data_IF_683811864805
#
_entry.id   IF_683811864805
#
_cell.length_a   1.000
_cell.length_b   1.000
_cell.length_c   1.000
_cell.angle_alpha   90.00
_cell.angle_beta   90.00
_cell.angle_gamma   90.00
#
_symmetry.space_group_name_H-M   'P 1'
#
loop_
_entity.id
_entity.type
_entity.pdbx_description
1 polymer ?
#
# COMPACT_ATOMS: atom_id res chain seq x y z
N UNK A 1 24.60 -0.17 51.09
CA UNK A 1 23.79 1.10 51.84
C UNK A 1 25.01 2.16 50.99
N UNK A 2 24.46 2.98 50.72
CA UNK A 2 24.96 4.18 49.88
C UNK A 2 25.32 3.91 48.35
N UNK A 3 24.53 4.50 47.46
CA UNK A 3 24.22 5.12 46.42
C UNK A 3 23.17 5.62 46.17
N UNK A 4 22.17 6.39 46.42
CA UNK A 4 21.49 6.93 45.16
C UNK A 4 21.48 8.38 45.64
N UNK A 5 21.75 9.63 43.97
CA UNK A 5 21.35 10.38 43.85
C UNK A 5 22.16 10.60 42.68
N UNK A 6 20.94 10.83 41.63
CA UNK A 6 20.77 12.12 40.47
C UNK A 6 20.49 11.80 39.56
N UNK A 7 18.90 11.90 40.04
CA UNK A 7 18.20 11.97 38.83
C UNK A 7 17.82 13.54 38.26
N UNK A 8 18.35 14.21 36.81
CA UNK A 8 17.86 15.39 36.81
C UNK A 8 16.43 15.47 36.40
N UNK A 9 15.80 16.56 36.80
CA UNK A 9 14.63 16.59 36.17
C UNK A 9 14.22 17.33 34.83
N UNK A 10 13.10 16.41 34.30
CA UNK A 10 12.93 16.93 32.66
C UNK A 10 12.43 18.26 32.94
N UNK A 11 13.19 19.27 31.89
CA UNK A 11 13.18 20.50 31.77
C UNK A 11 11.85 20.51 31.06
N UNK A 12 10.68 20.79 31.07
CA UNK A 12 9.54 21.61 30.30
C UNK A 12 9.84 22.41 29.36
N UNK A 13 9.39 21.73 27.65
CA UNK A 13 9.67 23.08 26.92
C UNK A 13 9.55 24.40 26.82
N UNK A 14 10.14 25.52 26.55
CA UNK A 14 9.74 26.68 26.64
C UNK A 14 8.40 27.23 25.90
N UNK A 15 7.78 28.30 26.08
CA UNK A 15 6.83 28.81 25.83
C UNK A 15 7.23 29.35 24.09
N UNK A 16 6.17 29.23 23.61
CA UNK A 16 6.21 29.81 22.02
C UNK A 16 6.33 31.46 21.93
N UNK A 17 7.41 32.47 21.17
CA UNK A 17 7.30 33.56 21.56
C UNK A 17 6.01 34.34 20.99
N UNK A 18 5.48 35.65 21.71
CA UNK A 18 4.73 36.18 21.54
C UNK A 18 5.36 37.13 20.18
N UNK A 19 3.85 37.32 19.61
CA UNK A 19 3.49 38.32 18.65
C UNK A 19 4.58 37.69 17.31
N UNK A 20 3.78 37.03 16.55
CA UNK A 20 4.14 37.01 14.88
C UNK A 20 2.40 37.75 14.93
N UNK A 21 2.68 38.71 14.08
CA UNK A 21 2.14 39.97 13.74
C UNK A 21 1.30 39.15 12.20
N UNK A 22 -0.37 38.86 11.89
CA UNK A 22 -0.90 38.89 10.57
C UNK A 22 -0.60 39.64 9.44
N UNK A 23 0.00 39.28 8.86
CA UNK A 23 0.20 40.19 7.56
C UNK A 23 -0.98 40.24 6.86
N UNK A 24 -2.18 40.81 6.39
CA UNK A 24 -3.12 40.47 5.40
C UNK A 24 -2.55 39.98 3.75
N UNK A 25 -3.25 39.01 3.17
CA UNK A 25 -3.01 38.31 2.10
C UNK A 25 -3.15 39.51 0.96
N UNK A 26 -3.01 39.52 -0.09
CA UNK A 26 -3.39 40.23 -1.27
C UNK A 26 -3.83 39.31 -2.32
N UNK A 27 -5.33 40.05 -1.90
CA UNK A 27 -6.33 39.76 -3.06
C UNK A 27 -5.89 40.00 -4.64
N UNK A 28 -4.97 39.25 -5.28
CA UNK A 28 -4.82 39.27 -7.12
C UNK A 28 -5.69 38.30 -7.81
N UNK A 29 -6.64 38.73 -8.37
CA UNK A 29 -7.20 38.82 -9.71
C UNK A 29 -6.37 38.10 -10.82
N UNK A 30 -5.96 37.30 -11.52
CA UNK A 30 -5.88 37.25 -13.38
C UNK A 30 -6.83 36.05 -13.18
N UNK A 31 -7.30 36.48 -14.42
CA UNK A 31 -7.79 35.25 -15.37
C UNK A 31 -6.45 35.21 -16.59
N UNK A 32 -6.88 33.69 -16.99
CA UNK A 32 -6.12 32.89 -18.08
C UNK A 32 -6.66 32.32 -18.67
N UNK A 33 -7.44 32.88 -19.89
CA UNK A 33 -8.39 32.32 -20.76
C UNK A 33 -7.20 31.31 -21.35
N UNK A 34 -8.02 29.87 -21.93
CA UNK A 34 -7.24 28.95 -22.39
C UNK A 34 -8.54 27.81 -23.27
N UNK A 35 -9.08 27.87 -23.94
CA UNK A 35 -9.26 26.82 -25.01
C UNK A 35 -8.35 27.11 -25.83
N UNK A 36 -8.39 26.42 -26.89
CA UNK A 36 -8.79 25.10 -27.37
C UNK A 36 -7.79 23.70 -27.93
N UNK A 37 -7.48 22.19 -27.16
CA UNK A 37 -6.67 21.44 -27.31
C UNK A 37 -7.40 20.21 -27.70
N UNK A 38 -8.36 20.12 -27.92
CA UNK A 38 -9.17 19.08 -27.81
C UNK A 38 -10.24 18.93 -29.02
N UNK A 39 -9.86 19.20 -30.11
CA UNK A 39 -10.61 19.10 -31.57
C UNK A 39 -10.11 18.41 -32.79
N UNK A 40 -8.37 17.86 -32.29
CA UNK A 40 -7.56 17.00 -33.38
C UNK A 40 -7.88 15.66 -33.28
N UNK A 41 -8.71 15.27 -32.15
CA UNK A 41 -8.97 13.78 -32.07
C UNK A 41 -10.14 13.09 -32.77
N UNK A 42 -10.44 14.11 -33.28
CA UNK A 42 -12.21 13.72 -33.83
C UNK A 42 -12.56 13.05 -35.24
N UNK A 43 -11.76 13.57 -36.01
CA UNK A 43 -11.66 13.48 -37.70
C UNK A 43 -11.33 12.62 -38.49
N UNK A 44 -10.53 11.27 -37.33
CA UNK A 44 -10.03 10.19 -38.44
C UNK A 44 -11.24 9.18 -38.48
N UNK A 45 -11.70 9.12 -37.06
CA UNK A 45 -13.17 7.70 -37.68
C UNK A 45 -14.00 7.94 -38.33
N UNK A 46 -14.66 9.09 -39.06
CA UNK A 46 -15.43 9.19 -39.93
C UNK A 46 -15.43 8.99 -41.20
N UNK A 47 -14.17 8.41 -41.81
CA UNK A 47 -13.77 8.01 -43.13
C UNK A 47 -13.76 6.59 -43.91
N UNK A 48 -14.10 5.83 -43.25
CA UNK A 48 -14.24 4.18 -43.52
C UNK A 48 -15.38 4.03 -43.46
N UNK A 49 -16.34 4.63 -44.04
CA UNK A 49 -17.77 3.00 -44.30
C UNK A 49 -18.32 3.83 -45.82
N UNK A 50 -18.83 3.36 -46.86
CA UNK A 50 -18.89 3.22 -47.76
C UNK A 50 -18.18 2.98 -49.52
N UNK A 51 -18.90 1.71 -49.75
CA UNK A 51 -20.81 0.82 -49.92
C UNK A 51 -20.15 -0.89 -50.28
N UNK A 52 -20.99 -1.16 -49.72
CA UNK A 52 -21.74 -2.65 -50.19
C UNK A 52 -23.29 -2.85 -50.22
N UNK A 53 -23.73 -2.89 -51.19
CA UNK A 53 -25.18 -3.45 -51.46
C UNK A 53 -24.72 -5.23 -51.69
N UNK A 54 -25.55 -5.63 -51.14
CA UNK A 54 -26.55 -7.24 -51.16
C UNK A 54 -27.44 -7.54 -50.51
N UNK A 55 -28.71 -7.59 -51.16
CA UNK A 55 -29.79 -8.34 -51.23
C UNK A 55 -30.43 -8.69 -49.91
N UNK A 56 -31.67 -8.52 -50.10
CA UNK A 56 -32.68 -8.78 -49.05
C UNK A 56 -33.18 -10.26 -48.52
N UNK A 57 -32.22 -10.68 -47.02
CA UNK A 57 -33.02 -11.88 -46.51
C UNK A 57 -34.06 -11.97 -46.03
N UNK A 58 -34.84 -12.67 -46.14
CA UNK A 58 -36.21 -13.27 -45.50
C UNK A 58 -36.42 -12.98 -44.25
N UNK A 59 -37.67 -12.77 -43.47
CA UNK A 59 -37.92 -12.49 -42.53
C UNK A 59 -38.08 -14.15 -42.25
N UNK A 60 -37.88 -14.83 -40.65
CA UNK A 60 -38.68 -15.43 -40.24
C UNK A 60 -40.03 -15.24 -39.17
N UNK A 61 -41.25 -15.77 -39.16
CA UNK A 61 -42.09 -15.74 -38.51
C UNK A 61 -41.64 -15.64 -36.69
N UNK A 62 -42.47 -14.65 -36.32
CA UNK A 62 -42.53 -14.29 -34.95
C UNK A 62 -43.58 -15.32 -34.46
N UNK A 63 -43.11 -16.25 -33.62
CA UNK A 63 -43.73 -17.21 -32.59
C UNK A 63 -42.93 -18.14 -31.89
N UNK A 64 -43.57 -18.24 -30.34
CA UNK A 64 -42.64 -18.88 -29.70
C UNK A 64 -41.80 -18.42 -28.85
N UNK A 65 -41.99 -17.58 -27.67
CA UNK A 65 -41.46 -17.20 -26.73
C UNK A 65 -41.24 -19.01 -25.78
N UNK A 66 -39.67 -19.29 -25.45
CA UNK A 66 -39.65 -20.21 -24.82
C UNK A 66 -38.77 -19.70 -23.54
N UNK A 67 -38.66 -19.73 -22.39
CA UNK A 67 -38.81 -18.83 -21.26
C UNK A 67 -37.79 -19.43 -20.38
N UNK A 68 -36.72 -20.11 -21.00
CA UNK A 68 -35.68 -21.04 -20.68
C UNK A 68 -33.66 -20.06 -20.12
N UNK A 69 -34.00 -18.82 -20.68
CA UNK A 69 -32.92 -17.82 -20.50
C UNK A 69 -32.36 -17.65 -18.63
N UNK A 70 -33.65 -17.74 -17.84
CA UNK A 70 -33.57 -17.08 -16.44
C UNK A 70 -32.83 -18.02 -15.41
N UNK A 71 -33.15 -19.17 -16.28
CA UNK A 71 -32.08 -20.47 -15.17
C UNK A 71 -30.83 -20.84 -15.11
N UNK A 72 -30.01 -20.58 -16.37
CA UNK A 72 -28.76 -20.34 -16.23
C UNK A 72 -28.13 -19.11 -15.72
N UNK A 73 -28.78 -17.99 -16.03
CA UNK A 73 -28.42 -16.74 -15.09
C UNK A 73 -28.72 -16.80 -13.68
N UNK A 74 -29.84 -17.34 -13.20
CA UNK A 74 -29.77 -17.70 -11.56
C UNK A 74 -28.78 -18.65 -11.29
N UNK A 75 -28.43 -19.38 -11.97
CA UNK A 75 -27.78 -20.66 -11.30
C UNK A 75 -26.62 -20.00 -11.44
N UNK A 76 -25.93 -19.54 -12.68
CA UNK A 76 -24.53 -18.70 -12.50
C UNK A 76 -24.13 -17.73 -11.18
N UNK A 77 -25.50 -16.78 -10.96
CA UNK A 77 -25.37 -15.88 -9.50
C UNK A 77 -25.24 -16.40 -8.48
N UNK A 78 -26.11 -17.91 -7.98
CA UNK A 78 -26.01 -18.60 -7.06
C UNK A 78 -24.90 -19.16 -6.58
N UNK A 79 -23.98 -19.95 -7.72
CA UNK A 79 -23.05 -20.77 -7.98
C UNK A 79 -21.19 -19.53 -7.54
N UNK A 80 -21.34 -18.27 -7.71
CA UNK A 80 -20.11 -17.74 -7.54
C UNK A 80 -20.65 -16.74 -6.13
N UNK A 81 -21.68 -17.09 -5.31
CA UNK A 81 -21.93 -16.31 -3.80
C UNK A 81 -20.94 -17.42 -2.74
N UNK A 82 -20.83 -18.48 -3.39
CA UNK A 82 -19.72 -19.76 -2.49
C UNK A 82 -18.18 -19.36 -3.30
N UNK A 83 -18.20 -18.31 -3.47
CA UNK A 83 -16.48 -17.81 -3.57
C UNK A 83 -15.77 -17.59 -2.86
N UNK A 84 -16.00 -16.96 -2.24
CA UNK A 84 -15.73 -15.92 -0.85
C UNK A 84 -15.63 -16.48 0.50
N UNK A 85 -14.27 -16.60 0.90
CA UNK A 85 -13.85 -17.36 2.21
C UNK A 85 -15.36 -17.20 3.23
N UNK A 86 -15.13 -17.56 4.30
CA UNK A 86 -16.26 -17.99 5.60
C UNK A 86 -14.84 -17.22 6.30
N UNK A 87 -15.47 -16.35 7.47
CA UNK A 87 -14.56 -15.79 8.48
C UNK A 87 -13.83 -16.61 9.09
N UNK A 88 -14.21 -18.18 9.50
CA UNK A 88 -12.81 -18.93 9.94
C UNK A 88 -11.74 -19.48 9.12
N UNK A 89 -11.63 -19.34 7.52
CA UNK A 89 -11.01 -19.61 6.78
C UNK A 89 -9.95 -18.21 6.58
N UNK A 90 -10.78 -16.99 6.21
CA UNK A 90 -9.53 -15.79 6.70
C UNK A 90 -8.91 -15.70 7.81
N UNK A 91 -9.22 -16.18 9.15
CA UNK A 91 -8.77 -16.24 10.56
C UNK A 91 -8.05 -17.53 10.47
N UNK A 92 -7.82 -18.96 10.03
CA UNK A 92 -6.72 -19.49 9.39
C UNK A 92 -5.90 -18.98 8.40
N UNK A 93 -6.10 -18.58 7.30
CA UNK A 93 -5.45 -17.86 7.17
C UNK A 93 -4.01 -16.63 7.72
N UNK A 94 -5.04 -15.96 8.63
CA UNK A 94 -4.35 -14.56 9.56
C UNK A 94 -3.77 -15.21 10.27
N UNK A 95 -4.06 -16.77 10.95
CA UNK A 95 -3.21 -17.61 11.69
C UNK A 95 -1.46 -18.02 11.15
N UNK A 96 -2.15 -18.62 9.76
CA UNK A 96 -0.84 -19.17 9.15
C UNK A 96 0.17 -17.72 8.90
N UNK A 97 -0.25 -16.53 8.99
CA UNK A 97 0.76 -15.32 8.52
C UNK A 97 1.85 -14.85 9.82
N UNK A 98 0.78 -15.36 10.92
CA UNK A 98 0.94 -14.80 12.43
C UNK A 98 2.19 -16.30 12.85
N UNK A 99 2.21 -17.44 12.43
CA UNK A 99 3.03 -18.81 12.85
C UNK A 99 4.36 -18.42 12.33
N UNK A 100 3.98 -18.33 10.74
CA UNK A 100 5.24 -18.23 9.53
C UNK A 100 5.85 -16.89 9.95
N UNK A 101 5.24 -15.79 10.29
CA UNK A 101 6.21 -14.46 10.66
C UNK A 101 6.99 -15.16 12.36
N UNK A 102 6.28 -15.91 13.52
CA UNK A 102 6.53 -15.80 14.24
C UNK A 102 7.70 -17.17 14.32
N UNK A 103 7.63 -18.15 13.83
CA UNK A 103 8.99 -18.52 13.26
C UNK A 103 10.27 -18.13 12.23
N UNK A 104 10.26 -16.97 11.39
CA UNK A 104 10.83 -16.46 11.04
C UNK A 104 11.79 -15.74 11.88
N UNK A 105 10.92 -15.06 13.28
CA UNK A 105 11.70 -14.18 14.43
C UNK A 105 12.25 -15.25 14.79
N UNK A 106 12.02 -16.15 15.38
CA UNK A 106 12.88 -17.58 16.05
C UNK A 106 13.27 -17.87 15.34
N UNK A 107 13.92 -17.89 14.20
CA UNK A 107 14.72 -18.29 13.09
C UNK A 107 16.13 -17.36 13.28
N UNK A 108 15.32 -15.98 12.32
CA UNK A 108 16.43 -14.89 12.48
C UNK A 108 16.88 -14.53 13.70
N UNK A 109 16.70 -14.92 15.15
CA UNK A 109 17.26 -14.58 16.37
C UNK A 109 17.87 -15.18 16.61
N UNK A 110 17.83 -16.93 16.04
CA UNK A 110 19.38 -17.61 16.62
C UNK A 110 21.04 -17.07 15.84
N UNK A 111 20.41 -16.60 14.54
CA UNK A 111 21.81 -16.38 13.53
C UNK A 111 21.93 -14.98 13.89
N UNK A 112 21.04 -13.81 14.29
CA UNK A 112 21.33 -12.36 14.04
C UNK A 112 21.14 -11.50 15.67
N UNK A 113 21.40 -10.56 15.73
CA UNK A 113 21.21 -9.64 16.26
C UNK A 113 19.73 -9.13 16.57
N UNK A 114 19.22 -8.50 17.70
CA UNK A 114 17.74 -8.67 17.75
C UNK A 114 17.27 -7.06 16.49
N UNK A 115 17.90 -5.93 16.14
CA UNK A 115 17.66 -5.10 15.32
C UNK A 115 17.96 -5.82 13.43
N UNK A 116 18.86 -6.47 13.74
CA UNK A 116 18.90 -7.30 12.43
C UNK A 116 18.27 -8.18 12.09
N UNK A 117 17.01 -8.48 13.32
CA UNK A 117 16.48 -10.02 13.00
C UNK A 117 15.15 -9.53 12.65
N UNK A 118 14.79 -8.22 13.47
CA UNK A 118 13.85 -7.41 12.93
C UNK A 118 13.67 -6.76 11.73
N UNK A 119 15.17 -6.09 10.96
CA UNK A 119 15.04 -6.01 9.84
C UNK A 119 14.73 -7.09 8.77
N UNK A 120 15.78 -8.09 8.99
CA UNK A 120 15.46 -9.51 8.13
C UNK A 120 13.93 -9.67 7.95
N UNK A 121 13.44 -10.06 9.11
CA UNK A 121 11.96 -10.70 9.13
C UNK A 121 10.80 -9.68 7.98
N UNK A 122 11.27 -8.42 8.60
CA UNK A 122 10.54 -7.36 7.91
C UNK A 122 10.72 -7.39 5.88
N UNK A 123 12.18 -7.23 5.68
CA UNK A 123 12.61 -7.68 4.02
C UNK A 123 11.67 -8.92 3.94
N UNK A 124 12.02 -9.85 4.78
CA UNK A 124 10.92 -10.83 3.83
C UNK A 124 9.58 -10.42 3.69
N UNK A 125 9.26 -10.55 4.71
CA UNK A 125 7.49 -9.77 4.24
C UNK A 125 7.40 -9.02 3.28
N UNK A 126 8.33 -7.88 3.10
CA UNK A 126 8.21 -6.69 2.12
C UNK A 126 8.45 -7.75 0.90
N UNK A 127 9.21 -8.31 0.65
CA UNK A 127 9.32 -9.46 -0.44
C UNK A 127 8.22 -10.23 -1.01
N UNK A 128 7.97 -11.04 -0.08
CA UNK A 128 6.59 -11.95 -0.55
C UNK A 128 5.45 -10.63 -0.53
N UNK A 129 5.20 -9.77 0.10
CA UNK A 129 4.11 -8.36 -0.59
C UNK A 129 4.04 -8.01 -1.93
N UNK A 130 5.59 -7.00 -1.93
CA UNK A 130 5.66 -6.37 -3.32
C UNK A 130 5.99 -7.39 -4.19
N UNK A 131 5.75 -8.39 -4.26
CA UNK A 131 6.23 -9.30 -5.56
C UNK A 131 4.62 -9.36 -5.76
N UNK A 132 3.88 -10.02 -4.69
CA UNK A 132 2.56 -10.61 -5.07
C UNK A 132 1.67 -9.27 -5.71
N UNK A 133 1.75 -7.80 -5.24
CA UNK A 133 1.58 -6.47 -5.55
C UNK A 133 2.06 -6.91 -7.10
N UNK A 134 3.25 -6.25 -6.89
CA UNK A 134 3.60 -6.16 -8.85
C UNK A 134 3.00 -6.85 -9.38
N UNK A 135 2.73 -8.69 -8.84
CA UNK A 135 2.06 -9.25 -10.17
C UNK A 135 0.36 -9.04 -10.28
N UNK A 136 -0.13 -8.65 -9.01
CA UNK A 136 -1.29 -7.66 -9.23
C UNK A 136 -1.67 -6.57 -10.02
N UNK A 137 -0.54 -5.65 -9.85
CA UNK A 137 -0.54 -4.43 -10.66
C UNK A 137 -0.41 -4.57 -12.11
N UNK A 138 0.66 -5.26 -12.73
CA UNK A 138 1.16 -5.90 -13.77
C UNK A 138 -0.13 -6.66 -14.67
N UNK A 139 -1.11 -7.34 -13.96
CA UNK A 139 -2.29 -8.35 -14.29
C UNK A 139 -3.46 -7.17 -14.56
N UNK A 140 -3.51 -5.98 -14.02
CA UNK A 140 -4.61 -4.77 -13.89
C UNK A 140 -5.32 -4.61 -15.47
N UNK A 141 -6.59 -5.03 -15.52
CA UNK A 141 -7.14 -4.26 -16.87
C UNK A 141 -7.89 -3.25 -16.75
N UNK A 142 -7.93 -2.78 -17.93
CA UNK A 142 -9.05 -1.28 -17.63
C UNK A 142 -10.11 -1.41 -17.03
N UNK A 143 -10.74 -0.43 -15.97
CA UNK A 143 -12.05 -0.77 -15.91
C UNK A 143 -12.86 0.54 -15.71
N UNK A 144 -14.15 0.31 -16.42
CA UNK A 144 -15.39 1.31 -16.87
C UNK A 144 -15.38 2.53 -15.64
N UNK A 145 -15.27 1.94 -14.10
CA UNK A 145 -15.27 2.78 -13.24
C UNK A 145 -14.70 3.36 -12.14
N UNK A 146 -13.19 2.46 -12.34
CA UNK A 146 -12.30 3.05 -11.22
C UNK A 146 -10.72 2.31 -12.39
N UNK A 147 -10.84 3.42 -13.52
CA UNK A 147 -9.60 2.92 -14.48
C UNK A 147 -8.99 1.78 -14.74
N UNK A 148 -8.28 1.34 -13.57
CA UNK A 148 -7.98 -0.29 -13.65
C UNK A 148 -8.26 -1.27 -12.74
N UNK A 149 -8.84 -2.51 -12.83
CA UNK A 149 -9.24 -3.59 -11.88
C UNK A 149 -8.31 -4.71 -11.75
N UNK A 150 -7.87 -5.39 -10.88
CA UNK A 150 -7.37 -6.76 -10.52
C UNK A 150 -8.31 -7.77 -11.27
N UNK A 151 -7.74 -8.46 -11.72
CA UNK A 151 -9.03 -9.59 -12.53
C UNK A 151 -9.43 -10.82 -11.56
N UNK A 152 -10.51 -11.03 -11.67
CA UNK A 152 -11.53 -11.49 -10.72
C UNK A 152 -11.19 -12.92 -10.26
N UNK A 153 -9.77 -13.47 -10.52
CA UNK A 153 -8.88 -14.51 -10.14
C UNK A 153 -8.03 -13.84 -9.10
N UNK A 154 -7.07 -13.30 -9.16
CA UNK A 154 -6.74 -11.64 -8.46
C UNK A 154 -7.43 -11.65 -7.38
N UNK A 155 -8.66 -10.61 -7.47
CA UNK A 155 -9.66 -10.07 -6.89
C UNK A 155 -10.31 -10.98 -5.55
N UNK A 156 -10.51 -12.39 -6.20
CA UNK A 156 -11.36 -13.16 -5.77
C UNK A 156 -11.04 -13.09 -3.87
N UNK A 157 -11.67 -13.74 -2.84
CA UNK A 157 -11.39 -13.51 -1.45
C UNK A 157 -10.13 -14.62 -1.22
N UNK A 158 -10.13 -15.92 -2.41
CA UNK A 158 -9.26 -16.85 -2.16
C UNK A 158 -8.35 -16.56 -3.49
N UNK A 159 -8.00 -15.82 -3.70
CA UNK A 159 -7.34 -14.90 -5.11
C UNK A 159 -6.02 -14.77 -4.26
N UNK A 160 -5.13 -14.66 -4.58
CA UNK A 160 -3.42 -14.28 -4.25
C UNK A 160 -3.01 -13.32 -3.54
N UNK A 161 -3.61 -12.06 -4.12
CA UNK A 161 -3.37 -10.83 -4.01
C UNK A 161 -4.63 -10.31 -2.27
N UNK A 162 -5.94 -11.26 -1.99
CA UNK A 162 -6.67 -10.79 -1.12
C UNK A 162 -5.75 -11.92 -0.19
N UNK A 163 -5.48 -13.33 -0.05
CA UNK A 163 -4.84 -13.96 0.93
C UNK A 163 -3.28 -13.34 1.48
N UNK A 164 -2.70 -12.54 0.77
CA UNK A 164 -1.54 -11.37 0.82
C UNK A 164 -2.03 -10.58 1.57
N UNK A 165 -2.82 -10.19 1.55
CA UNK A 165 -3.47 -9.18 2.84
C UNK A 165 -3.70 -9.62 4.22
N UNK A 166 -4.43 -10.88 4.15
CA UNK A 166 -4.62 -11.45 5.35
C UNK A 166 -3.55 -12.22 5.84
N UNK A 167 -2.40 -12.76 5.11
CA UNK A 167 -1.14 -12.83 5.97
C UNK A 167 -0.45 -12.31 6.18
N UNK A 168 -0.59 -10.75 5.74
CA UNK A 168 0.39 -9.47 6.63
C UNK A 168 -0.72 -9.01 7.83
N UNK A 169 -2.46 -9.13 7.72
CA UNK A 169 -2.32 -8.73 8.96
C UNK A 169 -2.18 -10.30 10.18
N UNK A 170 -1.64 -11.10 9.60
CA UNK A 170 -0.68 -12.80 10.47
C UNK A 170 0.26 -11.64 11.35
N UNK A 171 0.94 -11.24 9.99
CA UNK A 171 2.76 -10.29 10.25
C UNK A 171 2.47 -9.59 11.06
N UNK A 172 1.48 -8.52 10.82
CA UNK A 172 1.39 -7.36 11.96
C UNK A 172 1.11 -8.31 13.34
N UNK A 173 -0.06 -9.55 13.11
CA UNK A 173 0.16 -9.57 14.99
C UNK A 173 1.07 -10.26 15.46
N UNK A 174 1.77 -10.92 14.64
CA UNK A 174 3.15 -11.28 15.33
C UNK A 174 4.11 -10.27 15.74
N UNK A 175 4.35 -9.37 15.06
CA UNK A 175 4.77 -8.07 15.24
C UNK A 175 4.28 -7.47 16.51
N UNK A 176 3.18 -7.36 17.00
CA UNK A 176 2.53 -6.20 17.61
C UNK A 176 2.62 -7.38 19.30
N UNK A 177 2.50 -9.14 19.13
CA UNK A 177 2.90 -9.99 20.36
C UNK A 177 4.31 -9.32 20.51
N UNK A 178 5.50 -9.72 19.72
CA UNK A 178 6.72 -9.13 20.07
C UNK A 178 6.61 -8.50 20.64
N UNK A 179 6.17 -6.87 20.40
CA UNK A 179 6.66 -5.70 20.62
C UNK A 179 5.79 -5.80 21.98
N UNK A 180 4.78 -6.44 22.42
CA UNK A 180 4.28 -6.39 23.71
C UNK A 180 5.15 -7.43 24.44
N UNK A 181 5.62 -8.16 24.21
CA UNK A 181 6.77 -9.45 25.19
C UNK A 181 7.69 -8.36 25.59
N UNK A 182 8.52 -8.33 24.50
CA UNK A 182 9.44 -7.52 25.15
C UNK A 182 9.50 -6.19 25.90
N UNK A 183 8.46 -5.12 25.32
CA UNK A 183 7.70 -3.84 26.78
C UNK A 183 7.38 -4.60 27.64
N UNK A 184 6.32 -5.31 27.89
CA UNK A 184 5.59 -6.07 29.11
C UNK A 184 6.54 -7.01 30.05
N UNK A 185 7.36 -8.05 29.22
CA UNK A 185 7.75 -9.26 29.79
C UNK A 185 9.09 -8.73 30.24
N UNK A 186 9.73 -8.02 29.87
CA UNK A 186 11.77 -7.43 29.00
C UNK A 186 11.93 -6.53 29.51
N UNK A 187 11.13 -5.11 29.69
CA UNK A 187 10.88 -3.82 30.02
C UNK A 187 11.98 -3.09 29.20
N UNK A 188 11.87 -3.94 28.02
CA UNK A 188 12.86 -3.64 26.69
C UNK A 188 11.75 -2.42 25.79
N UNK A 189 12.07 -1.60 25.21
CA UNK A 189 11.85 -1.04 23.89
C UNK A 189 12.34 -1.18 22.59
N UNK A 190 11.88 -2.43 21.71
CA UNK A 190 12.69 -2.66 20.35
C UNK A 190 12.50 -0.83 20.06
N UNK A 191 13.74 -0.91 19.50
CA UNK A 191 14.04 -0.04 18.13
C UNK A 191 12.75 0.08 17.12
N UNK A 192 12.32 1.64 17.37
CA UNK A 192 10.82 2.07 16.17
C UNK A 192 9.66 1.82 16.48
N UNK A 193 9.48 0.88 17.54
CA UNK A 193 8.24 0.34 18.08
C UNK A 193 7.20 0.72 17.73
N UNK A 194 7.05 2.28 18.37
CA UNK A 194 6.28 3.08 17.79
C UNK A 194 5.83 3.29 16.69
N UNK A 195 7.08 3.70 15.68
CA UNK A 195 6.80 3.60 14.09
C UNK A 195 5.81 2.46 14.00
N UNK A 196 6.16 1.62 13.72
CA UNK A 196 5.79 -0.23 13.84
C UNK A 196 4.53 0.26 13.88
N UNK A 197 4.14 -0.02 15.05
CA UNK A 197 2.22 -0.08 15.72
C UNK A 197 1.73 0.80 15.09
N UNK A 198 2.42 2.24 14.59
CA UNK A 198 1.51 2.89 14.02
C UNK A 198 1.00 2.65 12.27
N UNK A 199 2.16 2.51 11.55
CA UNK A 199 2.24 1.38 10.54
C UNK A 199 1.41 0.63 10.31
N UNK A 200 1.86 -0.58 11.17
CA UNK A 200 0.32 -1.30 11.08
C UNK A 200 -0.79 -0.94 11.37
N UNK A 201 -1.10 -0.18 12.25
CA UNK A 201 -2.60 0.17 12.52
C UNK A 201 -3.34 1.06 11.04
N UNK A 202 -2.51 1.99 10.63
CA UNK A 202 -2.74 2.12 9.45
C UNK A 202 -3.25 0.97 8.28
N UNK A 203 -2.55 -0.20 8.49
CA UNK A 203 -2.28 -1.19 7.27
C UNK A 203 -3.33 -1.67 7.75
N UNK A 204 -3.47 -2.32 8.91
CA UNK A 204 -5.24 -3.02 9.53
C UNK A 204 -6.04 -2.66 8.75
N UNK A 205 -6.28 -0.88 9.76
CA UNK A 205 -7.53 -0.42 8.55
C UNK A 205 -7.43 -0.46 7.48
N UNK A 206 -6.64 -0.51 6.27
CA UNK A 206 -6.62 -0.70 4.99
C UNK A 206 -7.19 -1.92 4.38
N UNK A 207 -6.67 -3.11 5.07
CA UNK A 207 -6.75 -4.43 4.77
C UNK A 207 -7.94 -4.75 5.18
N UNK A 208 -8.63 -4.41 6.31
CA UNK A 208 -9.98 -4.87 6.77
C UNK A 208 -10.96 -5.34 6.04
N UNK A 209 -10.98 -4.06 5.17
CA UNK A 209 -12.50 -3.92 4.20
C UNK A 209 -12.39 -4.64 3.34
N UNK A 210 -10.62 -5.03 2.56
CA UNK A 210 -10.31 -5.60 1.12
C UNK A 210 -10.85 -7.06 1.88
N UNK A 211 -11.05 -7.59 3.47
CA UNK A 211 -10.89 -9.21 3.64
C UNK A 211 -12.19 -9.02 4.32
N UNK A 212 -13.03 -8.50 4.88
CA UNK A 212 -13.62 -8.63 5.45
C UNK A 212 -15.08 -8.31 5.23
N UNK A 213 -15.16 -7.30 4.15
CA UNK A 213 -16.52 -6.32 3.14
C UNK A 213 -16.91 -7.42 1.98
N UNK A 214 -17.41 -9.22 2.81
CA UNK A 214 -18.31 -9.95 2.49
C UNK A 214 -19.79 -9.71 2.18
N UNK A 215 -20.32 -9.70 0.84
CA UNK A 215 -22.18 -9.10 0.56
C UNK A 215 -22.01 -8.30 0.28
N UNK A 216 -21.04 -7.22 -0.18
CA UNK A 216 -20.81 -5.70 -0.81
C UNK A 216 -21.31 -5.94 -2.38
N UNK A 217 -21.70 -4.99 -2.95
CA UNK A 217 -21.46 -5.25 -4.27
C UNK A 217 -20.09 -5.63 -4.85
N UNK A 218 -20.30 -6.71 -5.91
CA UNK A 218 -19.03 -6.55 -6.53
C UNK A 218 -18.05 -6.09 -6.98
N UNK A 219 -18.21 -4.62 -7.68
CA UNK A 219 -17.46 -3.72 -7.93
C UNK A 219 -16.99 -2.62 -6.86
N UNK A 220 -17.68 -2.73 -5.98
CA UNK A 220 -16.77 -1.87 -4.78
C UNK A 220 -15.40 -2.50 -3.88
N UNK A 221 -15.88 -3.94 -3.70
CA UNK A 221 -14.95 -4.99 -3.22
C UNK A 221 -13.79 -4.58 -4.11
N UNK A 222 -14.27 -4.66 -5.33
CA UNK A 222 -12.86 -4.55 -6.69
C UNK A 222 -12.19 -3.72 -6.28
N UNK A 223 -13.17 -2.02 -6.23
CA UNK A 223 -12.44 -1.08 -6.15
C UNK A 223 -11.55 -0.92 -4.96
N UNK A 224 -11.27 -1.51 -4.11
CA UNK A 224 -11.18 -1.44 -2.88
C UNK A 224 -10.03 -2.78 -3.18
N UNK A 225 -9.67 -3.42 -3.29
CA UNK A 225 -8.83 -4.59 -3.30
C UNK A 225 -7.79 -4.68 -4.25
N UNK A 226 -8.19 -3.66 -5.27
CA UNK A 226 -7.49 -3.14 -6.46
C UNK A 226 -6.76 -1.92 -6.13
N UNK A 227 -7.44 -1.26 -5.66
CA UNK A 227 -6.74 0.35 -4.58
C UNK A 227 -5.53 0.14 -3.30
N UNK A 228 -5.81 -1.11 -3.08
CA UNK A 228 -4.97 -1.63 -1.96
C UNK A 228 -3.88 -2.66 -2.57
N UNK A 229 -4.24 -3.45 -3.26
CA UNK A 229 -2.87 -4.06 -4.61
C UNK A 229 -1.93 -3.38 -4.78
N UNK A 230 -2.19 -2.04 -5.68
CA UNK A 230 -1.68 -0.77 -5.83
C UNK A 230 -0.76 -0.03 -4.90
N UNK A 231 -1.50 0.03 -3.07
CA UNK A 231 -0.88 1.07 -2.55
C UNK A 231 0.63 0.02 -2.09
N UNK A 232 0.02 -1.72 -1.98
CA UNK A 232 1.22 -2.54 -1.30
C UNK A 232 2.42 -2.79 -2.07
N UNK A 233 2.06 -2.07 -3.11
CA UNK A 233 3.49 -2.12 -4.24
C UNK A 233 4.48 -0.92 -3.49
N UNK A 234 4.13 -0.26 -2.70
CA UNK A 234 5.06 0.52 -1.84
C UNK A 234 5.99 -0.35 -1.00
N UNK A 235 5.95 -1.48 -0.78
CA UNK A 235 6.87 -2.32 0.17
C UNK A 235 7.91 -2.77 -1.13
N UNK A 236 7.53 -2.94 -2.15
CA UNK A 236 9.23 -2.69 -2.56
C UNK A 236 9.90 -1.58 -1.92
N UNK A 237 10.01 -0.44 -1.41
CA UNK A 237 10.70 0.66 -0.91
C UNK A 237 11.28 0.18 0.52
N UNK A 238 10.91 -0.96 1.33
CA UNK A 238 10.65 -1.45 2.43
C UNK A 238 12.28 -2.44 2.25
N UNK A 239 11.92 -3.04 1.36
CA UNK A 239 13.22 -4.11 0.98
C UNK A 239 14.32 -3.18 1.13
N UNK A 240 14.82 -2.01 -0.01
CA UNK A 240 15.77 -1.14 0.13
C UNK A 240 15.68 -0.30 1.50
N UNK A 241 15.21 -0.06 2.02
CA UNK A 241 15.20 0.57 3.81
C UNK A 241 15.70 -0.39 4.89
N UNK A 242 15.72 -1.87 4.32
CA UNK A 242 15.85 -2.61 5.77
C UNK A 242 17.19 -2.66 5.20
N UNK A 243 17.69 -3.21 3.96
CA UNK A 243 19.05 -3.73 3.12
C UNK A 243 19.63 -2.69 3.45
N UNK A 244 19.45 -1.22 3.49
CA UNK A 244 20.24 0.41 3.79
C UNK A 244 20.65 -0.52 5.39
N UNK A 245 19.66 -0.47 6.26
CA UNK A 245 19.91 -0.49 7.67
C UNK A 245 21.12 -1.35 8.00
N UNK A 246 20.68 -3.12 7.16
CA UNK A 246 21.84 -3.98 7.45
C UNK A 246 23.44 -4.00 7.38
N UNK A 247 23.21 -2.98 5.96
CA UNK A 247 24.84 -2.53 5.63
C UNK A 247 25.34 -1.43 6.82
N UNK A 248 23.88 -0.73 7.32
CA UNK A 248 24.86 0.28 8.32
C UNK A 248 26.54 -0.21 8.99
N UNK A 249 26.51 -1.47 9.60
CA UNK A 249 27.01 -2.32 10.19
C UNK A 249 28.42 -2.83 9.44
N UNK A 250 27.62 -2.82 8.47
CA UNK A 250 28.63 -3.73 7.23
C UNK A 250 29.94 -3.52 6.93
N UNK A 251 30.28 -4.12 5.57
CA UNK A 251 32.35 -3.71 5.97
C UNK A 251 33.20 -2.73 5.69
N UNK A 252 34.02 -2.50 6.37
CA UNK A 252 34.77 -0.95 6.41
C UNK A 252 35.54 -1.12 5.34
N UNK A 253 35.28 0.67 4.61
CA UNK A 253 36.26 0.54 3.35
C UNK A 253 35.72 1.03 2.27
N UNK A 254 36.37 1.25 1.23
CA UNK A 254 35.98 1.72 -0.49
C UNK A 254 34.22 0.86 -0.88
N UNK A 255 34.56 -0.76 -0.70
CA UNK A 255 33.89 -1.69 -1.67
C UNK A 255 32.50 -1.23 -0.96
N UNK A 256 32.48 -1.37 0.53
CA UNK A 256 31.47 -1.40 1.38
C UNK A 256 30.83 0.40 1.33
N UNK A 257 31.43 1.06 1.21
CA UNK A 257 30.69 2.49 1.28
C UNK A 257 30.34 2.49 -0.41
N UNK A 258 30.79 2.28 -2.10
CA UNK A 258 30.21 2.13 -2.94
C UNK A 258 29.20 0.82 -2.47
N UNK A 259 28.83 0.28 -2.00
CA UNK A 259 27.70 -0.51 -1.68
C UNK A 259 26.72 0.23 -0.95
N UNK A 260 26.97 0.95 0.39
CA UNK A 260 26.00 1.66 0.67
C UNK A 260 25.53 3.25 0.10
N UNK A 261 25.91 3.27 -0.85
CA UNK A 261 26.13 4.42 -1.33
C UNK A 261 24.92 4.22 -2.70
N UNK A 262 25.42 3.00 -3.39
CA UNK A 262 24.36 2.36 -4.05
C UNK A 262 22.90 1.70 -3.58
N UNK A 263 22.74 1.30 -2.24
CA UNK A 263 21.98 1.05 -1.51
C UNK A 263 20.89 2.34 -1.32
N UNK A 264 21.54 3.28 -0.45
CA UNK A 264 20.64 3.94 -0.21
C UNK A 264 20.63 4.90 -1.40
N UNK A 265 21.30 5.44 -2.93
CA UNK A 265 20.32 5.60 -3.90
C UNK A 265 19.27 4.86 -4.46
N UNK A 266 19.29 3.68 -4.50
CA UNK A 266 18.36 2.95 -4.79
C UNK A 266 16.83 2.46 -3.96
N UNK A 267 17.23 3.08 -2.48
CA UNK A 267 16.61 3.38 -1.44
C UNK A 267 15.81 4.88 -1.98
N UNK A 268 16.24 5.83 -2.31
CA UNK A 268 15.62 7.00 -2.58
C UNK A 268 14.93 7.06 -4.25
N UNK A 269 15.39 5.90 -4.79
CA UNK A 269 14.26 5.63 -6.19
C UNK A 269 13.66 5.01 -5.99
N UNK A 270 13.40 3.69 -5.38
CA UNK A 270 12.90 3.44 -4.74
C UNK A 270 11.38 3.95 -3.97
N UNK A 271 11.33 4.97 -2.99
CA UNK A 271 10.96 5.26 -2.09
C UNK A 271 10.20 6.28 -2.75
N UNK A 272 10.25 6.69 -4.21
CA UNK A 272 9.84 8.25 -4.74
C UNK A 272 9.02 7.10 -5.71
N UNK A 273 9.47 6.11 -6.63
CA UNK A 273 8.50 5.42 -7.53
C UNK A 273 6.99 5.17 -6.79
N UNK A 274 7.70 3.78 -5.82
CA UNK A 274 6.66 2.69 -4.86
C UNK A 274 6.01 3.46 -3.73
N UNK A 275 6.33 4.31 -3.31
CA UNK A 275 5.44 5.04 -2.55
C UNK A 275 4.59 6.69 -3.05
N UNK A 276 5.79 7.71 -3.39
CA UNK A 276 5.16 8.96 -3.88
C UNK A 276 4.09 8.91 -5.22
N UNK A 277 4.62 8.69 -6.10
CA UNK A 277 4.12 8.58 -7.48
C UNK A 277 2.72 7.03 -7.16
N UNK A 278 3.58 6.15 -6.71
CA UNK A 278 2.57 4.75 -7.09
C UNK A 278 0.90 5.17 -5.53
N UNK A 279 1.35 5.97 -4.81
CA UNK A 279 0.44 5.69 -3.86
C UNK A 279 -0.77 7.23 -4.49
N UNK A 280 -0.19 8.33 -5.21
CA UNK A 280 -0.84 9.62 -5.75
C UNK A 280 -1.85 8.83 -7.26
N UNK A 281 -1.38 7.78 -7.47
CA UNK A 281 -1.55 6.96 -8.11
C UNK A 281 -3.32 5.61 -7.60
N UNK A 282 -2.59 5.55 -6.79
CA UNK A 282 -3.73 4.58 -6.05
C UNK A 282 -5.17 5.41 -5.03
N UNK A 283 -4.61 6.51 -5.00
CA UNK A 283 -5.55 7.44 -4.03
C UNK A 283 -6.17 7.87 -5.50
N UNK A 284 -6.01 8.45 -6.61
CA UNK A 284 -6.39 8.61 -7.64
C UNK A 284 -7.75 7.68 -8.18
N UNK A 285 -7.09 6.91 -8.41
CA UNK A 285 -8.15 5.24 -8.59
C UNK A 285 -9.29 5.17 -7.76
N UNK A 286 -9.13 5.54 -6.26
CA UNK A 286 -9.70 5.42 -5.12
C UNK A 286 -10.69 6.33 -5.29
N UNK A 287 -10.41 8.01 -5.18
CA UNK A 287 -11.39 9.12 -5.71
C UNK A 287 -12.28 9.04 -6.66
N UNK A 288 -12.19 8.21 -8.23
CA UNK A 288 -12.55 7.84 -8.92
C UNK A 288 -13.75 6.67 -8.87
N UNK A 289 -13.17 5.82 -7.73
CA UNK A 289 -14.36 4.72 -7.57
C UNK A 289 -15.52 5.24 -6.01
N UNK A 290 -15.24 6.45 -5.88
CA UNK A 290 -16.28 7.53 -4.85
C UNK A 290 -17.56 6.79 -5.35
N UNK A 291 -18.28 6.91 -6.51
CA UNK A 291 -19.88 7.08 -6.90
C UNK A 291 -20.19 5.25 -6.44
N UNK A 292 -19.16 4.46 -6.21
CA UNK A 292 -19.65 3.05 -6.25
C UNK A 292 -18.82 2.91 -4.62
N UNK A 293 -18.51 3.26 -3.74
CA UNK A 293 -17.70 3.28 -2.41
C UNK A 293 -18.77 4.25 -1.37
N UNK A 294 -19.23 3.08 -0.52
CA UNK A 294 -20.34 4.20 0.48
C UNK A 294 -19.66 5.06 1.09
N UNK A 295 -20.20 6.15 1.25
CA UNK A 295 -19.67 7.18 1.94
C UNK A 295 -18.74 7.02 3.51
N UNK A 296 -19.07 6.34 4.39
CA UNK A 296 -18.42 6.16 5.47
C UNK A 296 -16.91 4.99 5.29
N UNK A 297 -16.91 4.10 4.19
CA UNK A 297 -15.76 3.39 3.56
C UNK A 297 -14.87 4.28 3.07
N UNK A 298 -15.67 5.30 1.98
CA UNK A 298 -15.08 6.30 1.42
C UNK A 298 -14.04 7.17 2.12
N UNK A 299 -14.66 7.62 3.36
CA UNK A 299 -13.77 8.39 4.41
C UNK A 299 -12.93 7.67 4.89
N UNK A 300 -13.32 6.83 5.48
CA UNK A 300 -11.91 6.06 6.05
C UNK A 300 -10.62 5.48 5.37
N UNK A 301 -11.14 4.82 4.03
CA UNK A 301 -10.28 4.93 3.18
C UNK A 301 -9.08 6.22 2.60
N UNK A 302 -10.34 7.19 2.58
CA UNK A 302 -9.07 8.94 2.61
C UNK A 302 -8.53 8.90 3.62
N UNK A 303 -8.79 8.60 4.50
CA UNK A 303 -8.00 9.22 5.91
C UNK A 303 -6.85 8.40 6.22
N UNK A 304 -7.32 7.13 5.70
CA UNK A 304 -5.78 5.93 5.68
C UNK A 304 -4.75 6.23 4.48
N UNK A 305 -5.55 6.67 3.69
CA UNK A 305 -4.61 7.00 2.17
C UNK A 305 -3.53 8.21 2.14
N UNK A 306 -4.44 9.46 3.05
CA UNK A 306 -3.92 10.71 3.03
C UNK A 306 -2.86 10.73 4.34
N UNK A 307 -3.15 9.83 5.50
CA UNK A 307 -2.19 9.57 6.55
C UNK A 307 -0.84 9.09 5.89
N UNK A 308 -1.17 7.72 5.33
CA UNK A 308 -0.11 6.93 4.69
C UNK A 308 0.76 7.87 3.49
N UNK A 309 0.07 8.50 2.96
CA UNK A 309 0.51 9.68 1.80
C UNK A 309 1.72 10.38 2.55
N UNK A 310 1.21 11.34 3.28
CA UNK A 310 1.80 12.29 4.20
C UNK A 310 3.12 11.69 4.93
N UNK A 311 2.67 10.69 5.79
CA UNK A 311 4.42 9.94 6.16
C UNK A 311 4.80 9.16 5.39
N UNK A 312 4.66 9.19 3.94
CA UNK A 312 5.83 8.72 3.38
C UNK A 312 6.24 10.03 3.15
N UNK A 313 5.51 10.98 2.49
CA UNK A 313 6.27 12.22 2.30
C UNK A 313 6.89 12.90 3.18
N UNK A 314 7.09 12.86 4.20
CA UNK A 314 7.87 12.90 5.29
C UNK A 314 9.46 12.07 5.57
N UNK A 315 9.01 10.79 4.52
CA UNK A 315 10.26 10.04 4.70
C UNK A 315 10.63 10.10 3.89
N UNK A 316 9.97 10.14 2.40
CA UNK A 316 11.16 10.85 1.78
C UNK A 316 12.10 11.57 1.52
N UNK A 317 11.25 12.72 2.09
CA UNK A 317 12.52 13.76 2.02
C UNK A 317 13.68 14.01 3.09
N UNK A 318 13.23 12.91 4.62
CA UNK A 318 14.69 12.57 5.18
C UNK A 318 15.60 11.79 4.21
N UNK A 319 14.77 10.91 3.41
CA UNK A 319 15.95 9.58 3.06
C UNK A 319 16.80 10.70 1.86
N UNK A 320 15.86 11.07 1.40
CA UNK A 320 16.61 12.19 0.10
C UNK A 320 17.73 13.14 1.11
N UNK A 321 17.69 13.71 1.95
CA UNK A 321 18.42 14.60 2.64
C UNK A 321 19.45 14.08 2.99
N UNK A 322 19.80 12.38 3.37
CA UNK A 322 20.31 11.28 4.05
C UNK A 322 21.25 10.97 2.77
N UNK A 323 20.51 10.65 1.73
CA UNK A 323 21.12 10.65 0.68
C UNK A 323 22.29 11.64 -0.32
N UNK A 324 21.97 12.72 -0.33
CA UNK A 324 22.44 14.02 -0.12
C UNK A 324 23.87 13.91 0.05
N UNK A 325 23.53 13.75 2.25
CA UNK A 325 24.91 13.98 2.43
C UNK A 325 25.83 13.04 2.24
N UNK A 326 25.43 11.67 2.07
CA UNK A 326 26.50 10.68 1.83
C UNK A 326 27.37 10.90 0.49
N UNK A 327 26.91 11.81 -0.22
CA UNK A 327 27.76 12.17 -1.28
C UNK A 327 28.53 13.06 -1.55
N UNK A 328 28.27 14.17 -0.42
CA UNK A 328 29.30 14.86 -0.24
C UNK A 328 30.55 14.51 0.38
N UNK A 329 29.86 13.93 2.18
CA UNK A 329 31.09 14.17 3.27
C UNK A 329 31.82 12.78 3.83
N UNK A 330 31.42 11.66 2.71
CA UNK A 330 32.34 10.47 3.01
C UNK A 330 31.85 9.56 4.25
N UNK A 331 31.22 9.95 4.83
CA UNK A 331 30.32 10.01 5.73
C UNK A 331 29.06 9.49 5.67
N UNK A 332 28.19 8.30 6.29
CA UNK A 332 26.96 7.63 5.88
C UNK A 332 26.49 8.16 7.02
N UNK A 333 25.61 9.31 6.95
CA UNK A 333 24.75 9.38 8.44
C UNK A 333 23.79 8.46 8.48
N UNK A 334 23.47 8.03 10.01
CA UNK A 334 22.16 7.04 9.93
C UNK A 334 21.16 7.51 9.40
N UNK A 335 20.16 6.29 8.63
CA UNK A 335 19.02 6.93 8.97
C UNK A 335 18.19 6.13 10.03
N UNK A 336 18.29 6.90 11.14
CA UNK A 336 17.25 6.29 12.26
C UNK A 336 16.04 7.01 11.59
N UNK A 337 15.19 5.81 11.89
CA UNK A 337 13.74 5.82 11.32
C UNK A 337 12.94 6.08 12.67
#
# INVERSE_FOLDING_TARGET
SHLLTSLTPWSEPPPPPPDAVRAPLPVGAMGADSGPVMRALQEEDAKASGENKKDPIPQPNTAELSNDGTSCVQALNHVEEDGEPTPAEHASTIAAGAICSGGAYGLCRLLLSSGHTEDAVDMMHSLATSSTALYGLASMERHPLHTRALPPSLAAGRGPVVRMFALSLGYFAADFIKIAVDVLLRGKYPHLWAGRLVHHTIQLGANWPGIFCRGKPKDQVLAWRSGLCMAYVAELSSIFLRLSNLLRQGPSGVRGLRLRKAVNWALVLSFFGSRIVNFACAIAMFVQARPIIPPRLFALGATVQTCGYALSAGWFLKILRIALKTTSEGAVPSIEC
#
